data_IF_192854056636
#
_entry.id   IF_192854056636
#
_cell.length_a   1.000
_cell.length_b   1.000
_cell.length_c   1.000
_cell.angle_alpha   90.00
_cell.angle_beta   90.00
_cell.angle_gamma   90.00
#
_symmetry.space_group_name_H-M   'P 1'
#
loop_
_entity.id
_entity.type
_entity.pdbx_description
1 polymer ?
#
# COMPACT_ATOMS: atom_id res chain seq x y z
N UNK A 1 36.16 33.98 39.13
CA UNK A 1 35.29 32.93 38.30
C UNK A 1 34.60 32.86 39.80
N UNK A 2 33.06 33.25 39.03
CA UNK A 2 31.77 32.28 39.87
C UNK A 2 31.39 31.01 39.12
N UNK A 3 31.80 29.89 39.49
CA UNK A 3 31.44 28.63 39.21
C UNK A 3 29.98 28.55 39.07
N UNK A 4 29.11 28.47 37.63
CA UNK A 4 27.90 28.33 37.33
C UNK A 4 27.80 26.65 37.63
N UNK A 5 28.14 26.45 38.33
CA UNK A 5 27.39 24.81 39.05
C UNK A 5 25.97 24.55 39.18
N UNK A 6 25.52 24.60 37.56
CA UNK A 6 23.90 24.53 37.39
C UNK A 6 24.18 22.85 37.79
N UNK A 7 23.37 22.72 39.14
CA UNK A 7 23.32 20.77 39.44
C UNK A 7 22.13 21.13 38.50
N UNK A 8 22.53 20.19 37.03
CA UNK A 8 21.17 19.60 36.10
C UNK A 8 20.70 18.52 37.05
N UNK A 9 19.60 18.81 37.59
CA UNK A 9 18.56 18.23 37.94
C UNK A 9 17.43 17.41 36.31
N UNK A 10 17.35 16.19 36.62
CA UNK A 10 16.45 15.94 35.52
C UNK A 10 15.15 16.64 36.17
N UNK A 11 14.62 17.43 34.93
CA UNK A 11 13.40 18.02 35.54
C UNK A 11 12.14 17.15 34.92
N UNK A 12 11.02 17.53 35.46
CA UNK A 12 10.06 16.37 36.04
C UNK A 12 8.93 16.45 34.53
N UNK A 13 9.17 17.56 33.83
CA UNK A 13 8.34 17.63 32.32
C UNK A 13 9.70 17.04 31.65
N UNK A 14 10.91 16.77 31.54
CA UNK A 14 11.29 16.03 30.64
C UNK A 14 11.35 14.53 31.16
N UNK A 15 10.84 14.23 32.47
CA UNK A 15 10.36 12.54 32.67
C UNK A 15 9.29 12.04 31.99
N UNK A 16 8.17 13.15 31.90
CA UNK A 16 6.41 13.06 31.53
C UNK A 16 6.47 12.70 30.39
N UNK A 17 7.54 13.81 29.25
CA UNK A 17 7.40 13.71 28.33
C UNK A 17 7.99 12.40 27.55
N UNK A 18 9.07 11.86 28.33
CA UNK A 18 9.84 10.59 27.79
C UNK A 18 8.93 8.85 28.36
N UNK A 19 7.64 9.40 29.50
CA UNK A 19 7.56 8.56 29.53
C UNK A 19 5.93 8.43 28.28
N UNK A 20 5.15 9.73 28.19
CA UNK A 20 4.46 9.63 27.35
C UNK A 20 5.22 9.75 25.64
N UNK A 21 6.63 9.41 25.44
CA UNK A 21 6.96 8.60 24.54
C UNK A 21 7.41 7.56 24.58
N UNK A 22 7.69 7.11 25.49
CA UNK A 22 7.14 5.08 26.20
C UNK A 22 6.28 4.77 25.55
N UNK A 23 4.79 5.14 26.09
CA UNK A 23 3.99 4.67 26.04
C UNK A 23 3.10 5.12 24.59
N UNK A 24 4.20 5.93 23.96
CA UNK A 24 3.33 6.01 22.41
C UNK A 24 4.23 4.72 21.63
N UNK A 25 5.15 4.92 21.69
CA UNK A 25 6.08 3.65 21.20
C UNK A 25 5.34 2.34 21.63
N UNK A 26 4.95 2.07 22.84
CA UNK A 26 4.50 0.96 23.56
C UNK A 26 3.24 0.51 22.40
N UNK A 27 2.44 1.46 22.43
CA UNK A 27 1.08 1.59 21.74
C UNK A 27 1.67 1.24 19.84
N UNK A 28 2.31 2.10 19.34
CA UNK A 28 2.59 1.61 18.04
C UNK A 28 3.16 0.09 17.68
N UNK A 29 4.02 -0.48 18.39
CA UNK A 29 4.43 -1.89 18.59
C UNK A 29 3.09 -2.71 18.53
N UNK A 30 2.21 -2.71 20.10
CA UNK A 30 1.21 -3.55 19.53
C UNK A 30 0.48 -3.35 18.54
N UNK A 31 -0.11 -2.40 17.90
CA UNK A 31 -0.51 -1.95 16.80
C UNK A 31 0.15 -2.78 15.41
N UNK A 32 1.16 -2.10 15.46
CA UNK A 32 2.18 -2.97 14.24
C UNK A 32 2.16 -4.51 14.46
N UNK A 33 2.13 -5.04 15.27
CA UNK A 33 1.82 -6.97 15.63
C UNK A 33 0.64 -6.44 15.85
N UNK A 34 -0.10 -6.22 15.80
CA UNK A 34 -2.16 -6.49 15.00
C UNK A 34 -1.96 -6.77 13.80
N UNK A 35 -1.85 -5.67 13.21
CA UNK A 35 -1.84 -5.16 11.20
C UNK A 35 -0.77 -6.13 11.07
N UNK A 36 0.38 -6.90 11.52
CA UNK A 36 1.31 -7.79 11.05
C UNK A 36 0.32 -9.15 10.93
N UNK A 37 -0.43 -9.29 12.13
CA UNK A 37 -1.57 -10.77 12.30
C UNK A 37 -2.56 -10.34 11.34
N UNK A 38 -3.01 -9.25 10.97
CA UNK A 38 -4.31 -9.00 10.29
C UNK A 38 -4.08 -9.34 8.51
N UNK A 39 -2.34 -8.61 8.24
CA UNK A 39 -2.16 -8.40 6.89
C UNK A 39 -1.67 -9.86 6.41
N UNK A 40 -1.40 -11.37 7.62
CA UNK A 40 -1.17 -12.52 7.10
C UNK A 40 -2.44 -13.70 6.86
N UNK A 41 -3.17 -12.89 7.94
CA UNK A 41 -4.74 -13.45 7.82
C UNK A 41 -5.46 -12.89 6.57
N UNK A 42 -5.38 -11.91 6.22
CA UNK A 42 -6.28 -11.03 4.66
C UNK A 42 -5.39 -11.69 3.55
N UNK A 43 -3.94 -11.90 3.60
CA UNK A 43 -3.12 -12.71 2.67
C UNK A 43 -3.51 -13.99 2.25
N UNK A 44 -3.59 -14.95 3.33
CA UNK A 44 -4.40 -16.23 2.83
C UNK A 44 -5.84 -16.11 2.41
N UNK A 45 -6.88 -15.06 2.86
CA UNK A 45 -7.77 -15.24 2.36
C UNK A 45 -7.75 -14.93 1.28
N UNK A 46 -7.27 -13.16 0.60
CA UNK A 46 -7.10 -13.41 -0.99
C UNK A 46 -6.39 -14.41 -1.49
N UNK A 47 -5.34 -14.85 -1.18
CA UNK A 47 -4.89 -16.20 -1.94
C UNK A 47 -5.47 -17.37 -2.23
N UNK A 48 -6.39 -17.52 -1.28
CA UNK A 48 -7.66 -18.85 -1.02
C UNK A 48 -6.76 -19.90 -1.50
N UNK A 49 -6.91 -20.99 -2.85
CA UNK A 49 -6.56 -22.29 -2.87
C UNK A 49 -5.16 -22.12 -4.01
N UNK A 50 -4.64 -21.12 -3.44
CA UNK A 50 -2.96 -21.02 -4.04
C UNK A 50 -1.98 -21.37 -2.66
N UNK A 51 -0.54 -22.22 -3.30
CA UNK A 51 0.12 -22.75 -2.31
C UNK A 51 0.58 -21.69 -1.72
N UNK A 52 0.24 -21.20 -0.80
CA UNK A 52 0.67 -19.96 0.38
C UNK A 52 2.11 -19.60 1.11
N UNK A 53 3.19 -19.50 0.06
CA UNK A 53 4.41 -19.87 0.52
C UNK A 53 4.15 -18.43 1.48
N UNK A 54 5.57 -17.92 2.39
CA UNK A 54 6.13 -17.56 3.45
C UNK A 54 5.86 -16.12 2.74
N UNK A 55 4.95 -15.11 1.89
CA UNK A 55 4.49 -14.19 1.90
C UNK A 55 3.96 -13.60 2.49
N UNK A 56 4.32 -12.31 2.99
CA UNK A 56 3.61 -11.33 3.52
C UNK A 56 3.43 -10.45 2.49
N UNK A 57 2.38 -9.78 1.24
CA UNK A 57 2.17 -8.89 0.77
C UNK A 57 2.54 -7.27 1.57
N UNK A 58 3.45 -6.64 0.93
CA UNK A 58 4.08 -5.50 1.92
C UNK A 58 5.04 -5.68 2.34
N UNK A 59 5.90 -6.95 2.65
CA UNK A 59 7.01 -7.24 3.55
C UNK A 59 8.34 -6.86 2.60
N UNK A 60 8.15 -6.18 1.42
CA UNK A 60 9.95 -5.50 0.49
C UNK A 60 10.66 -4.78 1.30
N UNK A 61 11.86 -4.54 0.82
CA UNK A 61 12.50 -3.35 1.25
C UNK A 61 11.91 -2.00 1.00
N UNK A 62 11.27 -2.51 -0.02
CA UNK A 62 10.45 -1.09 -1.17
C UNK A 62 9.00 -0.74 -0.84
N UNK A 63 8.39 -1.48 0.45
CA UNK A 63 7.51 -1.65 1.29
C UNK A 63 7.09 -0.50 2.50
N UNK A 64 6.12 0.08 2.35
CA UNK A 64 5.88 1.05 3.57
C UNK A 64 5.89 -0.04 4.89
N UNK A 65 5.47 -1.54 4.89
CA UNK A 65 5.13 -2.15 6.09
C UNK A 65 6.67 -2.29 6.68
N UNK A 66 8.00 -2.86 5.49
CA UNK A 66 8.93 -2.76 6.24
C UNK A 66 9.71 -1.54 6.82
N UNK A 67 9.22 -0.09 6.16
CA UNK A 67 9.44 1.44 7.05
C UNK A 67 8.85 1.30 8.54
N UNK A 68 7.64 0.98 8.12
CA UNK A 68 7.07 1.29 9.37
C UNK A 68 7.39 0.36 10.70
N UNK A 69 8.47 -0.39 10.54
CA UNK A 69 8.71 -1.82 11.21
C UNK A 69 9.86 -0.73 11.93
N UNK A 70 11.01 -0.25 11.01
CA UNK A 70 12.54 -0.08 10.80
C UNK A 70 11.93 1.77 11.94
N UNK A 71 10.79 2.37 11.36
CA UNK A 71 10.38 3.65 12.26
C UNK A 71 10.12 3.26 13.98
N UNK A 72 9.20 2.15 13.83
CA UNK A 72 9.35 1.65 15.02
C UNK A 72 10.71 1.29 15.98
N UNK A 73 11.26 0.75 15.40
CA UNK A 73 12.79 0.47 16.18
C UNK A 73 13.27 1.59 16.63
N UNK A 74 13.40 2.54 15.72
CA UNK A 74 14.26 3.67 15.71
C UNK A 74 13.32 4.83 17.00
N UNK A 75 12.15 4.52 17.06
CA UNK A 75 11.78 5.20 18.07
C UNK A 75 11.73 4.30 19.65
N UNK A 76 12.03 3.34 19.49
CA UNK A 76 12.86 2.63 20.87
C UNK A 76 14.19 2.87 20.99
N UNK A 77 14.65 2.89 19.93
CA UNK A 77 16.17 3.43 20.31
C UNK A 77 15.74 5.15 20.84
N UNK A 78 15.43 5.64 20.33
CA UNK A 78 15.42 7.30 20.61
C UNK A 78 15.24 7.08 22.36
N UNK A 79 14.16 6.62 22.56
CA UNK A 79 13.63 6.37 23.89
C UNK A 79 14.79 5.87 25.11
N UNK A 80 15.51 4.89 24.15
CA UNK A 80 16.84 4.69 25.26
C UNK A 80 17.77 5.75 25.58
N UNK A 81 18.33 6.20 24.19
CA UNK A 81 19.19 7.00 23.90
C UNK A 81 18.94 8.55 25.06
N UNK A 82 18.14 8.96 24.75
CA UNK A 82 17.15 10.13 25.84
C UNK A 82 17.72 9.68 27.17
N UNK A 83 16.71 8.35 27.44
CA UNK A 83 17.08 8.31 29.14
C UNK A 83 18.29 7.93 29.13
N UNK A 84 19.70 7.24 28.46
CA UNK A 84 20.66 7.06 29.02
C UNK A 84 21.66 8.24 28.86
N UNK A 85 21.34 9.22 28.26
CA UNK A 85 21.83 11.27 27.92
C UNK A 85 21.43 11.50 29.30
N UNK A 86 19.88 11.23 29.64
CA UNK A 86 19.77 11.70 31.03
C UNK A 86 20.07 11.25 32.52
N UNK A 87 20.83 10.13 32.56
CA UNK A 87 21.20 9.72 33.52
C UNK A 87 22.63 9.87 33.45
N UNK A 88 23.39 10.40 32.49
CA UNK A 88 24.75 10.84 32.43
C UNK A 88 25.04 12.63 32.64
N UNK A 89 23.92 12.60 32.83
CA UNK A 89 24.18 14.25 32.99
C UNK A 89 23.12 14.73 34.23
N UNK A 90 23.48 13.28 35.19
CA UNK A 90 22.80 13.63 37.14
C UNK A 90 24.16 13.20 37.39
N UNK A 91 25.13 14.04 38.22
CA UNK A 91 26.83 13.98 39.08
C UNK A 91 26.42 12.75 40.06
N UNK A 92 27.51 12.06 40.11
CA UNK A 92 28.09 10.91 40.48
C UNK A 92 27.76 11.20 42.25
N UNK A 93 26.36 10.34 42.71
CA UNK A 93 26.49 10.10 44.73
C UNK A 93 25.31 11.82 44.48
N UNK A 94 24.40 12.34 43.98
CA UNK A 94 23.70 13.06 44.28
C UNK A 94 21.73 12.24 44.42
N UNK A 95 21.59 11.93 45.68
CA UNK A 95 20.73 10.88 46.34
C UNK A 95 19.63 11.78 46.20
N UNK A 96 19.41 13.05 45.73
CA UNK A 96 18.06 13.73 45.74
C UNK A 96 17.59 13.45 44.65
N UNK A 97 18.27 13.00 43.51
CA UNK A 97 17.63 12.54 42.19
C UNK A 97 16.94 10.61 42.02
N UNK A 98 17.43 9.95 43.04
CA UNK A 98 17.68 8.85 42.96
C UNK A 98 16.02 7.74 42.87
N UNK A 99 14.99 8.49 42.84
CA UNK A 99 13.94 8.00 42.35
C UNK A 99 13.71 8.08 40.80
N UNK A 100 14.57 9.68 40.45
CA UNK A 100 14.17 9.69 38.99
C UNK A 100 15.08 8.63 38.07
N UNK A 101 16.33 8.49 38.78
CA UNK A 101 17.54 7.87 38.05
C UNK A 101 16.74 6.27 38.13
N UNK A 102 16.18 6.03 39.35
CA UNK A 102 15.27 4.19 39.28
C UNK A 102 14.25 4.20 37.92
N UNK A 103 13.77 5.54 37.58
CA UNK A 103 12.49 5.67 36.69
C UNK A 103 13.36 5.55 35.57
N UNK A 104 14.33 6.22 35.08
CA UNK A 104 15.29 5.88 33.61
C UNK A 104 15.50 4.58 33.68
N UNK A 105 16.07 3.99 34.89
CA UNK A 105 16.80 2.75 34.57
C UNK A 105 15.75 1.74 34.20
N UNK A 106 14.54 1.73 34.63
CA UNK A 106 13.42 1.46 34.28
C UNK A 106 12.53 1.07 33.15
N UNK A 107 12.62 2.44 32.44
CA UNK A 107 12.60 3.01 31.31
C UNK A 107 13.22 2.20 29.84
N UNK A 108 14.65 2.71 30.44
CA UNK A 108 15.40 1.69 29.69
C UNK A 108 15.48 -0.16 29.27
N UNK A 109 15.51 -0.44 30.92
CA UNK A 109 14.67 -1.88 30.84
C UNK A 109 13.72 -2.79 29.82
N UNK A 110 12.55 -1.71 30.41
CA UNK A 110 11.47 -2.02 29.40
C UNK A 110 11.62 -1.26 28.08
N UNK A 111 11.86 -0.55 27.54
CA UNK A 111 12.39 -0.33 26.05
C UNK A 111 13.22 -1.03 25.34
N UNK A 112 14.75 -1.93 26.32
CA UNK A 112 15.05 -3.47 25.71
C UNK A 112 14.11 -4.29 25.29
N UNK A 113 13.71 -4.66 26.33
CA UNK A 113 12.66 -6.05 26.56
C UNK A 113 11.23 -5.38 25.61
N UNK A 114 10.68 -4.37 25.20
CA UNK A 114 9.72 -4.07 23.95
C UNK A 114 10.32 -4.08 22.78
N UNK A 115 11.69 -3.66 22.85
CA UNK A 115 12.16 -3.85 21.12
C UNK A 115 12.50 -5.76 21.06
N UNK A 116 12.52 -6.02 21.53
CA UNK A 116 13.49 -7.34 21.94
C UNK A 116 11.84 -8.19 21.70
N UNK A 117 10.57 -7.88 21.91
CA UNK A 117 9.81 -8.16 22.29
C UNK A 117 8.67 -8.18 20.80
N UNK A 118 8.86 -7.09 20.41
CA UNK A 118 8.41 -6.21 19.13
C UNK A 118 8.72 -7.56 17.96
N UNK A 119 9.93 -7.30 17.74
CA UNK A 119 10.89 -7.99 16.99
C UNK A 119 10.55 -9.88 16.75
N UNK A 120 10.84 -10.15 18.16
CA UNK A 120 10.28 -11.89 18.28
C UNK A 120 8.89 -12.19 18.49
N UNK A 121 7.76 -11.07 18.08
CA UNK A 121 6.34 -11.05 18.24
C UNK A 121 6.24 -11.42 16.39
N UNK A 122 6.95 -10.42 15.56
CA UNK A 122 6.64 -10.62 14.24
C UNK A 122 7.58 -11.63 13.53
N UNK A 123 8.58 -12.19 13.90
CA UNK A 123 9.13 -13.19 13.38
C UNK A 123 8.42 -14.31 14.02
N UNK A 124 7.69 -14.62 15.25
CA UNK A 124 6.34 -15.99 15.52
C UNK A 124 5.78 -15.53 14.33
N UNK A 125 4.70 -14.53 14.39
CA UNK A 125 3.72 -14.73 13.53
C UNK A 125 4.25 -14.71 11.94
N UNK A 126 5.43 -14.36 11.53
CA UNK A 126 6.07 -14.69 10.51
C UNK A 126 5.93 -16.31 10.05
N UNK A 127 6.87 -16.83 11.20
CA UNK A 127 7.20 -18.52 10.96
C UNK A 127 5.75 -19.16 11.04
N UNK A 128 5.00 -19.05 12.36
CA UNK A 128 3.59 -19.72 12.55
C UNK A 128 2.58 -19.21 11.67
N UNK A 129 2.26 -18.39 11.29
CA UNK A 129 1.21 -18.03 10.10
C UNK A 129 1.23 -18.25 8.45
N UNK A 130 2.33 -19.23 8.54
CA UNK A 130 2.34 -19.22 7.06
C UNK A 130 2.33 -21.28 7.03
N UNK A 131 2.20 -21.42 8.28
CA UNK A 131 2.29 -23.27 8.65
C UNK A 131 1.26 -24.34 8.22
N UNK A 132 0.15 -23.75 7.18
CA UNK A 132 -0.98 -24.13 7.03
C UNK A 132 -0.61 -25.48 6.35
N UNK A 133 -2.09 -26.63 6.33
CA UNK A 133 -1.84 -27.90 6.01
C UNK A 133 -1.49 -28.02 4.28
N UNK A 134 -1.55 -26.91 3.69
CA UNK A 134 -1.82 -27.12 2.19
C UNK A 134 0.20 -26.91 2.17
N UNK A 135 1.26 -27.22 2.94
CA UNK A 135 2.40 -28.08 2.94
C UNK A 135 2.02 -29.09 3.57
N UNK A 136 2.09 -30.33 2.69
CA UNK A 136 1.89 -31.37 3.95
C UNK A 136 3.40 -32.16 3.43
N UNK A 137 3.60 -31.52 2.19
CA UNK A 137 5.46 -32.42 1.95
C UNK A 137 6.10 -30.93 1.99
N UNK A 138 7.61 -31.30 2.55
CA UNK A 138 8.38 -30.13 2.86
C UNK A 138 8.54 -29.16 1.61
N UNK A 139 8.81 -28.09 1.60
CA UNK A 139 9.33 -27.34 0.49
C UNK A 139 10.16 -28.07 -0.54
N UNK A 140 11.15 -29.33 -0.44
CA UNK A 140 12.00 -30.17 -1.30
C UNK A 140 11.00 -30.16 -2.61
N UNK A 141 9.66 -30.46 -2.61
CA UNK A 141 9.43 -30.94 -3.86
C UNK A 141 8.11 -29.36 -4.40
N UNK A 142 8.38 -28.53 -4.15
CA UNK A 142 7.45 -27.38 -5.10
C UNK A 142 7.05 -27.70 -6.24
N UNK A 143 7.35 -27.65 -7.31
CA UNK A 143 7.34 -28.66 -8.46
C UNK A 143 6.00 -29.44 -8.35
N UNK A 144 5.76 -30.21 -7.83
CA UNK A 144 4.93 -31.58 -7.52
C UNK A 144 3.78 -30.82 -6.90
N UNK A 145 4.29 -29.76 -5.87
CA UNK A 145 2.46 -29.20 -5.06
C UNK A 145 1.81 -28.87 -6.13
N UNK A 146 2.97 -27.90 -7.09
CA UNK A 146 2.54 -27.05 -8.12
C UNK A 146 1.96 -28.05 -9.40
N UNK A 147 2.37 -28.84 -10.12
CA UNK A 147 1.28 -30.03 -10.51
C UNK A 147 0.30 -30.28 -10.10
N UNK A 148 0.08 -30.78 -8.59
CA UNK A 148 -1.11 -31.28 -8.47
C UNK A 148 -2.11 -30.15 -8.08
N UNK A 149 -1.81 -29.12 -7.74
CA UNK A 149 -2.62 -27.92 -7.80
C UNK A 149 -3.41 -27.68 -8.98
N UNK A 150 -2.99 -27.85 -10.42
CA UNK A 150 -2.56 -27.27 -11.44
C UNK A 150 -3.96 -28.67 -12.04
N UNK A 151 -4.38 -29.98 -11.15
CA UNK A 151 -4.98 -30.97 -11.70
C UNK A 151 -6.32 -30.52 -10.66
N UNK A 152 -6.20 -29.85 -9.32
CA UNK A 152 -7.40 -29.48 -8.35
C UNK A 152 -8.03 -28.55 -8.79
N UNK A 153 -7.27 -27.59 -9.20
CA UNK A 153 -8.08 -26.30 -9.90
C UNK A 153 -8.80 -26.70 -11.13
N UNK A 154 -9.04 -27.73 -12.49
CA UNK A 154 -9.08 -27.75 -13.37
C UNK A 154 -8.98 -26.45 -14.30
N UNK A 155 -7.53 -26.16 -14.14
CA UNK A 155 -6.77 -25.08 -15.13
C UNK A 155 -6.97 -25.32 -16.46
N UNK A 156 -7.39 -25.01 -17.28
CA UNK A 156 -7.31 -25.45 -18.47
C UNK A 156 -6.69 -25.09 -19.02
N UNK A 157 -5.51 -26.38 -20.45
CA UNK A 157 -4.70 -25.50 -21.47
C UNK A 157 -5.16 -24.69 -22.35
N UNK A 158 -5.78 -23.44 -21.69
CA UNK A 158 -6.16 -22.61 -22.17
C UNK A 158 -5.34 -21.69 -23.25
N UNK A 159 -5.50 -21.21 -24.46
CA UNK A 159 -4.55 -20.63 -25.38
C UNK A 159 -4.44 -19.05 -24.26
N UNK A 160 -3.04 -19.18 -24.36
CA UNK A 160 -2.46 -17.63 -23.51
C UNK A 160 -1.72 -16.78 -24.74
N UNK A 161 -1.75 -15.80 -24.96
CA UNK A 161 -0.80 -15.06 -25.80
C UNK A 161 0.41 -15.10 -25.32
N UNK A 162 1.92 -15.18 -26.48
CA UNK A 162 3.20 -15.02 -26.29
C UNK A 162 3.56 -13.61 -25.63
N UNK A 163 2.94 -13.06 -25.99
CA UNK A 163 2.89 -11.38 -25.27
C UNK A 163 2.02 -10.68 -25.73
N UNK A 164 1.80 -9.70 -24.35
CA UNK A 164 0.72 -8.69 -23.81
C UNK A 164 1.43 -7.26 -24.37
N UNK A 165 1.12 -6.55 -24.73
CA UNK A 165 1.17 -5.07 -24.85
C UNK A 165 0.38 -4.20 -24.51
N UNK A 166 0.66 -3.05 -24.38
CA UNK A 166 -0.38 -1.85 -24.12
C UNK A 166 0.16 -0.65 -24.23
N UNK A 167 -0.86 0.30 -24.99
CA UNK A 167 -0.45 1.60 -25.28
C UNK A 167 -0.45 2.85 -23.98
N UNK A 168 0.45 2.66 -23.82
CA UNK A 168 1.09 3.69 -22.49
C UNK A 168 0.23 5.25 -22.68
N UNK A 169 0.25 5.65 -24.27
CA UNK A 169 0.53 6.39 -24.45
C UNK A 169 -1.20 7.17 -24.58
N UNK A 170 -1.64 6.47 -24.59
CA UNK A 170 -3.53 6.29 -24.70
C UNK A 170 -4.23 6.24 -22.67
N UNK A 171 -3.50 5.54 -22.45
CA UNK A 171 -3.79 4.83 -21.13
C UNK A 171 -3.33 6.45 -20.02
N UNK A 172 -2.13 6.81 -20.15
CA UNK A 172 -1.96 8.29 -19.97
C UNK A 172 -2.57 9.01 -19.40
N UNK A 173 -3.42 9.57 -20.73
CA UNK A 173 -4.27 10.22 -20.92
C UNK A 173 -5.72 9.74 -20.18
N UNK A 174 -5.79 8.73 -19.69
CA UNK A 174 -7.08 8.79 -19.03
C UNK A 174 -6.51 8.15 -17.23
N UNK A 175 -5.56 8.61 -17.28
CA UNK A 175 -5.25 7.78 -16.03
C UNK A 175 -3.48 7.58 -16.00
N UNK A 176 -2.68 8.53 -15.33
CA UNK A 176 -1.55 8.86 -15.22
C UNK A 176 -0.62 7.57 -14.25
N UNK A 177 -1.20 7.28 -13.61
CA UNK A 177 -0.85 6.01 -12.30
C UNK A 177 -0.77 4.84 -12.97
N UNK A 178 -2.25 4.60 -13.08
CA UNK A 178 -2.32 2.64 -14.17
C UNK A 178 -0.92 2.24 -15.45
N UNK A 179 -0.39 3.41 -16.14
CA UNK A 179 0.66 2.31 -16.51
C UNK A 179 1.68 2.29 -16.29
N UNK A 180 2.20 2.89 -14.64
CA UNK A 180 3.37 2.45 -13.85
C UNK A 180 3.40 0.94 -13.54
N UNK A 181 2.01 0.76 -13.19
CA UNK A 181 1.76 -0.78 -12.36
C UNK A 181 1.41 -1.98 -13.37
N UNK A 182 0.62 -1.31 -14.91
CA UNK A 182 0.47 -2.52 -15.78
C UNK A 182 1.71 -2.92 -16.50
N UNK A 183 2.63 -1.39 -16.77
CA UNK A 183 4.44 -2.04 -16.88
C UNK A 183 4.95 -3.23 -16.49
N UNK A 184 4.71 -3.36 -14.67
CA UNK A 184 5.37 -4.05 -14.02
C UNK A 184 4.67 -5.58 -14.03
N UNK A 185 3.63 -5.35 -14.29
CA UNK A 185 2.75 -6.88 -14.38
C UNK A 185 3.57 -7.41 -15.96
N UNK A 186 3.01 -6.55 -16.87
CA UNK A 186 3.09 -7.28 -18.36
C UNK A 186 4.82 -7.43 -18.26
N UNK A 187 5.86 -6.72 -18.04
CA UNK A 187 6.89 -6.92 -17.87
C UNK A 187 7.73 -8.46 -17.46
N UNK A 188 6.65 -8.70 -16.11
CA UNK A 188 6.76 -10.45 -15.70
C UNK A 188 6.13 -10.75 -16.36
N UNK A 189 4.85 -10.58 -16.85
CA UNK A 189 4.32 -11.76 -17.68
C UNK A 189 5.34 -11.87 -18.74
N UNK A 190 5.78 -11.46 -19.87
CA UNK A 190 6.04 -11.12 -21.15
C UNK A 190 7.68 -11.35 -20.95
N UNK A 191 8.44 -11.49 -19.89
CA UNK A 191 9.94 -11.58 -19.43
C UNK A 191 10.40 -12.94 -18.20
N UNK A 192 9.28 -13.12 -17.12
CA UNK A 192 9.77 -13.56 -16.04
C UNK A 192 8.93 -15.15 -15.89
N UNK A 193 7.61 -14.87 -15.85
CA UNK A 193 6.72 -15.85 -15.71
C UNK A 193 6.87 -17.29 -16.36
N UNK A 194 6.82 -17.36 -17.62
CA UNK A 194 7.25 -18.24 -18.82
C UNK A 194 8.94 -19.07 -18.77
N UNK A 195 10.16 -17.94 -18.21
CA UNK A 195 11.45 -18.24 -18.37
C UNK A 195 11.97 -19.11 -17.44
N UNK A 196 12.09 -20.26 -18.00
CA UNK A 196 13.04 -21.16 -17.44
C UNK A 196 14.07 -21.40 -16.83
N UNK A 197 15.11 -20.21 -17.23
CA UNK A 197 16.27 -19.89 -16.85
C UNK A 197 15.96 -18.91 -15.42
N UNK A 198 14.84 -18.76 -14.70
CA UNK A 198 14.43 -18.11 -13.80
C UNK A 198 13.89 -19.17 -13.09
N UNK A 199 14.79 -19.25 -11.05
CA UNK A 199 14.56 -19.94 -10.47
C UNK A 199 12.45 -20.14 -10.44
N UNK A 200 12.06 -21.65 -10.54
CA UNK A 200 10.75 -21.44 -9.85
C UNK A 200 10.02 -20.95 -8.66
N UNK A 201 10.95 -20.74 -7.81
CA UNK A 201 10.24 -19.97 -6.47
C UNK A 201 10.29 -19.00 -6.96
N UNK A 202 11.16 -18.20 -7.85
CA UNK A 202 11.08 -16.72 -8.26
C UNK A 202 9.88 -16.41 -8.71
N UNK A 203 9.55 -17.70 -9.97
CA UNK A 203 8.45 -17.15 -10.90
C UNK A 203 6.90 -17.52 -10.19
N UNK A 204 7.20 -18.59 -9.17
CA UNK A 204 5.78 -17.97 -8.50
C UNK A 204 5.52 -17.26 -7.58
N UNK A 205 6.26 -17.08 -6.84
CA UNK A 205 6.53 -15.88 -5.93
C UNK A 205 5.90 -14.46 -6.63
N UNK A 206 6.68 -14.49 -8.15
CA UNK A 206 6.02 -13.36 -8.66
C UNK A 206 4.46 -13.46 -9.50
N UNK A 207 4.28 -14.49 -9.62
CA UNK A 207 2.80 -15.27 -10.05
C UNK A 207 1.89 -15.01 -9.14
N UNK A 208 2.30 -15.31 -7.27
CA UNK A 208 1.47 -15.09 -6.36
C UNK A 208 1.33 -13.91 -5.87
N UNK A 209 2.30 -12.63 -6.28
CA UNK A 209 2.28 -11.44 -5.72
C UNK A 209 1.57 -10.50 -6.78
N UNK A 210 1.32 -10.94 -8.22
CA UNK A 210 -0.24 -10.33 -9.03
C UNK A 210 -1.04 -11.15 -9.01
N UNK A 211 -1.13 -11.76 -8.42
CA UNK A 211 -2.70 -12.81 -8.28
C UNK A 211 -3.39 -12.18 -6.95
N UNK A 212 -2.74 -11.95 -5.76
CA UNK A 212 -3.22 -11.19 -4.92
C UNK A 212 -3.35 -9.66 -5.33
N UNK A 213 -2.37 -9.26 -6.09
CA UNK A 213 -2.58 -7.93 -6.22
C UNK A 213 -4.25 -7.20 -7.29
N UNK A 214 -4.63 -8.47 -7.95
CA UNK A 214 -5.82 -8.12 -8.92
C UNK A 214 -6.84 -8.86 -7.76
N UNK A 215 -6.70 -9.61 -7.23
CA UNK A 215 -8.00 -10.34 -6.43
C UNK A 215 -8.25 -9.30 -5.05
N UNK A 216 -7.01 -8.84 -4.81
CA UNK A 216 -7.28 -7.88 -3.25
C UNK A 216 -7.73 -6.63 -4.34
N UNK A 217 -7.55 -5.96 -5.53
CA UNK A 217 -7.92 -4.61 -5.80
C UNK A 217 -9.32 -5.18 -6.04
N UNK A 218 -9.98 -5.72 -6.70
CA UNK A 218 -11.22 -6.37 -7.24
C UNK A 218 -12.34 -6.48 -5.70
N UNK A 219 -11.54 -7.54 -4.95
CA UNK A 219 -12.31 -7.67 -3.50
C UNK A 219 -12.47 -6.28 -2.81
N UNK A 220 -11.82 -5.39 -2.61
CA UNK A 220 -11.46 -4.02 -2.11
C UNK A 220 -12.68 -3.33 -3.09
N UNK A 221 -12.27 -3.10 -4.12
CA UNK A 221 -13.53 -2.17 -5.42
C UNK A 221 -15.12 -2.45 -4.90
N UNK A 222 -15.35 -4.16 -4.87
CA UNK A 222 -16.21 -4.21 -4.68
C UNK A 222 -16.93 -3.93 -3.10
N UNK A 223 -16.49 -3.73 -2.64
CA UNK A 223 -16.58 -3.51 -1.05
C UNK A 223 -16.44 -1.98 -1.03
N UNK A 224 -16.10 -1.14 -1.88
CA UNK A 224 -15.85 0.07 -1.99
C UNK A 224 -17.65 0.42 -2.53
N UNK A 225 -17.83 -0.08 -3.47
CA UNK A 225 -18.79 -0.27 -4.32
C UNK A 225 -20.22 -0.75 -3.68
N UNK A 226 -20.45 -1.62 -2.98
CA UNK A 226 -21.22 -2.17 -1.96
C UNK A 226 -21.51 -0.85 -0.97
N UNK A 227 -20.37 -0.26 -0.33
CA UNK A 227 -20.88 0.87 0.91
C UNK A 227 -20.86 1.94 -0.09
N UNK A 228 -20.47 2.67 -0.68
CA UNK A 228 -21.38 3.24 -1.90
C UNK A 228 -22.64 3.23 -1.90
N UNK A 229 -23.00 2.13 -2.54
CA UNK A 229 -24.45 1.67 -2.81
C UNK A 229 -25.30 1.58 -1.97
N UNK A 230 -24.73 1.35 -0.67
CA UNK A 230 -25.19 1.90 0.73
C UNK A 230 -25.41 3.03 1.40
N UNK A 231 -24.39 4.05 1.36
CA UNK A 231 -24.81 5.18 1.87
C UNK A 231 -25.58 6.06 0.99
N UNK A 232 -25.67 5.53 -0.56
CA UNK A 232 -26.70 5.88 -2.00
C UNK A 232 -27.61 5.72 -1.20
N UNK A 233 -28.14 4.59 -0.62
CA UNK A 233 -29.38 3.63 -0.15
C UNK A 233 -29.92 5.00 1.12
N UNK A 234 -28.90 4.95 1.80
CA UNK A 234 -29.22 5.97 3.28
C UNK A 234 -29.25 7.03 2.92
N UNK A 235 -28.67 7.83 2.01
CA UNK A 235 -28.54 9.11 1.52
C UNK A 235 -29.88 9.18 0.71
N UNK A 236 -30.31 8.20 0.07
CA UNK A 236 -31.69 8.23 -0.47
C UNK A 236 -32.53 8.58 -0.34
N UNK A 237 -32.55 8.76 1.09
CA UNK A 237 -34.24 9.28 1.86
C UNK A 237 -33.90 10.78 1.76
N UNK A 238 -33.31 11.27 1.15
CA UNK A 238 -34.22 13.09 0.39
C UNK A 238 -33.77 13.27 -0.69
N UNK A 239 -34.79 12.76 -1.40
CA UNK A 239 -35.03 13.51 -2.46
C UNK A 239 -34.43 13.58 -4.17
N UNK A 240 -35.17 12.29 -4.64
CA UNK A 240 -35.36 13.26 -6.01
C UNK A 240 -34.98 14.65 -7.01
N UNK A 241 -34.00 15.05 -7.03
CA UNK A 241 -33.99 16.31 -8.12
C UNK A 241 -32.95 16.58 -8.75
N UNK A 242 -32.04 16.20 -9.21
CA UNK A 242 -30.73 17.33 -9.55
C UNK A 242 -30.93 16.83 -11.11
N UNK A 243 -31.80 16.69 -11.83
CA UNK A 243 -32.22 16.77 -13.26
C UNK A 243 -33.05 18.12 -13.39
N UNK A 244 -33.08 19.59 -12.58
CA UNK A 244 -33.35 20.36 -12.74
C UNK A 244 -33.03 20.75 -14.81
N UNK A 245 -34.01 20.75 -15.67
CA UNK A 245 -34.05 21.02 -16.51
C UNK A 245 -32.91 22.64 -16.26
N UNK A 246 -31.99 23.05 -17.35
CA UNK A 246 -31.98 24.03 -17.97
C UNK A 246 -32.71 25.56 -18.09
N UNK A 247 -33.84 24.74 -18.97
CA UNK A 247 -35.15 25.46 -18.97
C UNK A 247 -35.69 26.47 -17.49
N UNK A 248 -35.21 25.90 -16.67
CA UNK A 248 -36.29 26.64 -15.77
C UNK A 248 -35.25 27.49 -14.10
N UNK A 249 -34.11 27.72 -14.84
CA UNK A 249 -33.38 28.46 -14.12
C UNK A 249 -33.70 30.47 -14.32
N UNK A 250 -33.75 31.08 -13.53
CA UNK A 250 -33.77 32.36 -13.60
C UNK A 250 -32.90 33.29 -14.26
N UNK A 251 -32.62 34.40 -14.81
CA UNK A 251 -31.61 34.62 -15.73
C UNK A 251 -30.29 35.02 -14.78
N UNK A 252 -30.36 35.07 -13.46
CA UNK A 252 -29.25 35.50 -12.55
C UNK A 252 -28.46 34.41 -12.72
N UNK A 253 -29.28 33.17 -12.12
CA UNK A 253 -28.30 31.86 -11.88
C UNK A 253 -27.82 31.24 -13.32
N UNK A 254 -28.38 31.56 -14.68
CA UNK A 254 -27.42 31.01 -15.85
C UNK A 254 -26.30 31.88 -15.78
N UNK A 255 -26.33 33.68 -15.63
CA UNK A 255 -25.11 34.42 -15.56
C UNK A 255 -24.09 33.40 -14.31
N UNK A 256 -24.66 33.17 -13.86
CA UNK A 256 -23.73 32.96 -12.58
C UNK A 256 -23.22 31.49 -12.57
N UNK A 257 -23.92 30.72 -13.17
CA UNK A 257 -23.24 29.64 -13.73
C UNK A 257 -22.62 29.69 -15.45
N UNK A 258 -22.43 30.49 -16.06
CA UNK A 258 -21.71 31.07 -17.26
C UNK A 258 -20.69 31.57 -16.57
N UNK A 259 -20.30 32.62 -15.41
CA UNK A 259 -19.43 33.03 -14.89
C UNK A 259 -18.33 32.36 -14.40
N UNK A 260 -18.64 31.25 -13.86
CA UNK A 260 -18.25 30.24 -12.93
C UNK A 260 -17.26 28.89 -14.34
N UNK A 261 -18.23 29.11 -14.78
CA UNK A 261 -18.33 28.04 -16.54
C UNK A 261 -16.36 28.77 -16.87
N UNK A 262 -16.56 30.44 -16.54
CA UNK A 262 -15.56 31.02 -17.56
C UNK A 262 -14.28 31.11 -17.00
N UNK A 263 -14.62 31.38 -15.48
CA UNK A 263 -13.57 31.54 -14.49
C UNK A 263 -12.59 29.94 -14.39
N UNK A 264 -13.58 29.07 -14.45
CA UNK A 264 -12.98 27.60 -14.17
C UNK A 264 -12.01 27.16 -15.93
N UNK A 265 -12.70 28.01 -16.66
CA UNK A 265 -11.85 28.48 -18.33
C UNK A 265 -10.65 28.86 -18.42
N UNK A 266 -10.88 30.16 -17.56
CA UNK A 266 -9.57 30.92 -17.54
C UNK A 266 -8.11 30.61 -16.68
N UNK A 267 -8.99 30.28 -15.78
CA UNK A 267 -7.34 28.97 -14.70
C UNK A 267 -6.86 27.99 -15.39
N UNK A 268 -8.00 27.06 -16.15
CA UNK A 268 -7.13 26.23 -16.97
C UNK A 268 -6.24 26.70 -18.20
N UNK A 269 -6.94 27.65 -19.04
CA UNK A 269 -6.23 28.84 -19.71
C UNK A 269 -4.83 29.40 -19.04
N UNK A 270 -4.54 29.98 -17.92
CA UNK A 270 -3.73 30.59 -17.11
C UNK A 270 -2.87 29.42 -16.19
N UNK A 271 -3.08 27.93 -16.08
CA UNK A 271 -2.41 26.85 -15.79
C UNK A 271 -1.71 25.94 -16.93
N UNK A 272 -2.52 26.23 -18.24
CA UNK A 272 -1.76 25.64 -19.01
C UNK A 272 -1.33 26.14 -19.98
N UNK A 273 -0.88 27.47 -19.74
CA UNK A 273 0.27 28.66 -20.32
C UNK A 273 1.81 28.74 -19.60
N UNK A 274 1.02 28.08 -18.57
CA UNK A 274 2.47 27.90 -17.58
C UNK A 274 3.11 26.50 -17.66
N UNK A 275 2.53 25.41 -18.21
CA UNK A 275 3.34 24.29 -18.19
C UNK A 275 3.80 24.21 -19.61
N UNK A 276 3.92 24.86 -20.41
CA UNK A 276 4.22 25.54 -21.91
C UNK A 276 6.09 26.09 -21.65
N UNK A 277 6.39 26.42 -20.56
CA UNK A 277 7.60 26.75 -20.24
C UNK A 277 8.03 26.42 -18.89
N UNK A 278 7.88 25.41 -18.27
CA UNK A 278 8.38 24.64 -17.45
C UNK A 278 9.54 23.74 -17.70
N UNK A 279 10.74 23.56 -16.83
CA UNK A 279 11.62 22.32 -16.96
C UNK A 279 11.02 21.28 -16.40
N UNK A 280 11.52 19.41 -17.17
CA UNK A 280 11.12 18.80 -17.29
C UNK A 280 11.29 18.04 -15.57
N UNK A 281 12.50 18.88 -14.82
CA UNK A 281 12.62 18.44 -13.21
C UNK A 281 10.72 18.97 -12.10
N UNK A 282 10.83 20.63 -12.89
CA UNK A 282 9.94 21.11 -12.23
C UNK A 282 8.19 20.76 -11.97
N UNK A 283 8.15 20.56 -13.46
CA UNK A 283 7.14 19.82 -13.85
C UNK A 283 6.90 18.28 -13.08
N UNK A 284 7.88 17.35 -13.46
CA UNK A 284 7.73 15.99 -12.36
C UNK A 284 7.29 16.60 -11.42
N UNK A 285 8.16 17.67 -10.65
CA UNK A 285 7.92 17.93 -9.43
C UNK A 285 6.04 18.39 -8.75
N UNK A 286 5.80 19.46 -9.79
CA UNK A 286 4.90 19.60 -9.77
C UNK A 286 3.47 18.75 -10.14
N UNK A 287 3.51 17.93 -10.80
CA UNK A 287 2.88 16.45 -11.12
C UNK A 287 3.24 15.45 -10.09
N UNK A 288 3.60 15.29 -9.85
CA UNK A 288 4.09 14.48 -8.09
C UNK A 288 2.93 15.37 -7.06
N UNK A 289 3.18 16.57 -7.14
CA UNK A 289 2.19 17.58 -5.92
C UNK A 289 0.86 17.65 -6.63
N UNK A 290 0.31 17.69 -7.90
CA UNK A 290 -0.87 17.30 -8.57
C UNK A 290 -1.67 15.84 -8.32
N UNK A 291 -0.62 15.18 -8.33
CA UNK A 291 -1.24 13.66 -8.29
C UNK A 291 -1.04 13.33 -6.66
N UNK A 292 -0.42 13.59 -5.39
CA UNK A 292 -0.67 14.02 -4.44
C UNK A 292 -1.88 14.50 -4.15
N UNK A 293 -2.31 15.91 -4.55
CA UNK A 293 -3.70 16.74 -4.08
C UNK A 293 -4.26 15.86 -4.84
N UNK A 294 -4.77 15.39 -5.49
CA UNK A 294 -5.47 14.37 -6.36
C UNK A 294 -6.07 12.84 -5.93
N UNK A 295 -4.61 12.54 -5.61
CA UNK A 295 -4.76 10.80 -4.83
C UNK A 295 -5.46 11.65 -3.76
N UNK A 296 -5.16 12.37 -2.58
CA UNK A 296 -5.75 13.27 -1.25
C UNK A 296 -7.27 13.45 -1.55
N UNK A 297 -8.11 13.79 -3.11
CA UNK A 297 -9.53 13.95 -3.42
C UNK A 297 -10.32 13.00 -3.45
N UNK A 298 -9.42 11.47 -4.49
CA UNK A 298 -10.41 10.29 -4.58
C UNK A 298 -10.87 9.72 -3.44
N UNK A 299 -12.14 9.73 -3.03
CA UNK A 299 -12.86 9.04 -1.94
C UNK A 299 -12.47 7.77 -1.70
N UNK A 300 -12.12 6.61 -3.06
CA UNK A 300 -12.13 5.20 -2.80
C UNK A 300 -10.42 5.24 -2.54
N UNK A 301 -9.79 6.45 -3.59
CA UNK A 301 -8.31 5.90 -2.83
C UNK A 301 -7.89 6.20 -1.28
N UNK A 302 -8.48 7.42 -0.46
CA UNK A 302 -8.60 8.04 0.63
C UNK A 302 -9.53 6.80 1.58
N UNK A 303 -10.08 6.10 1.56
CA UNK A 303 -10.86 4.64 1.89
C UNK A 303 -9.86 3.43 2.12
N UNK A 304 -8.95 3.38 0.67
CA UNK A 304 -7.86 2.17 1.16
C UNK A 304 -6.68 2.91 1.93
N UNK A 305 -6.30 3.91 2.03
CA UNK A 305 -5.47 4.55 2.76
C UNK A 305 -5.79 5.00 4.47
N UNK A 306 -7.03 5.03 4.99
CA UNK A 306 -7.27 5.28 6.33
C UNK A 306 -7.51 3.76 6.74
N UNK A 307 -7.70 2.67 5.87
CA UNK A 307 -8.06 1.02 6.83
C UNK A 307 -7.12 0.29 6.84
N UNK A 308 -5.73 0.67 5.83
CA UNK A 308 -4.33 -0.20 5.75
C UNK A 308 -3.22 0.18 5.99
N UNK A 309 -3.13 1.28 7.12
CA UNK A 309 -1.83 2.14 7.50
C UNK A 309 -1.24 1.71 7.93
N UNK A 310 -0.98 0.34 8.23
CA UNK A 310 0.39 -0.89 9.21
C UNK A 310 1.25 -1.65 8.72
N UNK A 311 0.24 -2.16 7.41
CA UNK A 311 0.63 -3.47 6.34
C UNK A 311 0.14 -4.24 5.38
N UNK A 312 -0.35 -3.01 4.87
CA UNK A 312 -1.09 -3.60 3.33
C UNK A 312 -1.08 -2.20 2.61
N UNK A 313 0.63 -1.34 2.34
CA UNK A 313 0.46 -0.22 1.64
C UNK A 313 1.44 -0.79 0.81
N UNK A 314 1.15 -1.11 0.10
CA UNK A 314 2.00 -1.63 -2.05
C UNK A 314 1.65 -0.52 -2.70
N UNK A 315 2.24 0.58 -2.83
CA UNK A 315 2.14 1.41 -3.76
C UNK A 315 1.38 0.85 -5.23
N UNK A 316 1.28 0.04 -5.43
CA UNK A 316 0.82 0.06 -7.07
C UNK A 316 -0.37 -0.66 -6.88
N UNK A 317 -0.60 -1.36 -5.56
CA UNK A 317 -1.96 -1.29 -5.51
C UNK A 317 -3.09 -0.37 -5.36
N UNK A 318 -2.25 0.97 -4.31
CA UNK A 318 -3.19 2.30 -4.08
C UNK A 318 -3.31 2.54 -5.65
N UNK A 319 -2.05 2.79 -6.64
CA UNK A 319 -2.34 3.26 -8.02
C UNK A 319 -2.89 2.86 -8.37
N UNK A 320 -3.53 1.94 -8.66
CA UNK A 320 -4.87 0.93 -9.12
C UNK A 320 -5.99 1.54 -9.12
N UNK A 321 -6.48 2.11 -7.82
CA UNK A 321 -7.69 2.85 -7.13
C UNK A 321 -7.84 4.13 -7.85
N UNK A 322 -6.43 4.87 -8.49
CA UNK A 322 -7.59 6.37 -8.90
C UNK A 322 -7.80 5.93 -10.52
N UNK A 323 -8.91 6.34 -10.35
CA UNK A 323 -10.13 6.30 -11.75
C UNK A 323 -9.67 4.51 -11.90
N UNK A 324 -10.54 3.73 -11.47
CA UNK A 324 -10.51 2.26 -11.83
C UNK A 324 -11.60 2.03 -12.72
N UNK A 325 -12.53 2.81 -13.35
CA UNK A 325 -13.08 2.80 -14.35
C UNK A 325 -12.25 3.18 -15.90
N UNK A 326 -10.63 3.21 -15.83
CA UNK A 326 -9.75 3.50 -16.71
C UNK A 326 -10.12 2.87 -17.88
N UNK A 327 -10.20 3.41 -19.37
CA UNK A 327 -10.09 2.43 -20.37
C UNK A 327 -8.59 1.95 -20.22
N UNK A 328 -8.35 0.20 -20.77
CA UNK A 328 -6.83 0.08 -20.97
C UNK A 328 -6.95 -0.80 -22.82
N UNK A 329 -6.21 0.09 -23.07
CA UNK A 329 -5.46 -0.25 -24.81
C UNK A 329 -4.34 -1.53 -24.92
N UNK A 330 -4.96 -2.18 -25.37
CA UNK A 330 -3.75 -3.76 -25.23
C UNK A 330 -4.15 -4.55 -26.45
N UNK A 331 -2.79 -5.61 -26.84
CA UNK A 331 -2.76 -6.26 -28.32
C UNK A 331 -2.23 -7.50 -27.63
N UNK A 332 -2.59 -8.52 -28.06
CA UNK A 332 -2.24 -9.94 -27.55
C UNK A 332 -1.31 -10.45 -29.17
N UNK A 333 -1.28 -9.62 -30.06
CA UNK A 333 -1.14 -10.05 -31.67
C UNK A 333 0.12 -9.34 -32.04
N UNK A 334 1.11 -9.16 -31.09
CA UNK A 334 2.47 -8.35 -31.27
C UNK A 334 2.25 -6.84 -32.33
N UNK A 335 0.59 -6.58 -31.40
CA UNK A 335 0.31 -4.93 -32.08
C UNK A 335 -0.58 -5.04 -33.17
N UNK A 336 -1.07 -6.31 -33.97
CA UNK A 336 -2.02 -6.69 -34.77
C UNK A 336 -3.32 -6.19 -35.25
N UNK A 337 -3.87 -6.33 -33.59
CA UNK A 337 -5.34 -6.13 -33.22
C UNK A 337 -4.72 -4.99 -31.85
N UNK A 338 -5.82 -3.76 -31.59
CA UNK A 338 -6.08 -3.26 -30.34
C UNK A 338 -7.10 -3.31 -29.84
N UNK A 339 -7.71 -4.08 -28.99
CA UNK A 339 -8.30 -4.35 -28.00
C UNK A 339 -8.67 -3.32 -26.75
N UNK A 340 -10.21 -2.72 -26.45
CA UNK A 340 -9.89 -2.50 -25.27
C UNK A 340 -11.26 -2.35 -24.25
N UNK A 341 -11.05 -2.37 -22.95
CA UNK A 341 -11.48 -3.06 -21.73
C UNK A 341 -11.48 -2.03 -20.57
N UNK A 342 -12.41 -1.86 -19.17
CA UNK A 342 -12.03 -0.98 -18.53
C UNK A 342 -10.91 -1.81 -17.66
N UNK A 343 -10.47 -1.16 -16.82
CA UNK A 343 -9.18 -1.85 -15.64
C UNK A 343 -9.59 -3.13 -15.01
N UNK A 344 -11.04 -3.46 -14.44
CA UNK A 344 -10.92 -4.26 -14.18
C UNK A 344 -11.38 -5.84 -15.22
N UNK A 345 -11.63 -5.56 -15.62
CA UNK A 345 -12.02 -6.51 -17.09
C UNK A 345 -10.52 -7.06 -17.36
N UNK A 346 -9.77 -5.95 -18.03
CA UNK A 346 -8.41 -6.35 -18.17
C UNK A 346 -7.54 -6.99 -16.89
N UNK A 347 -7.68 -6.66 -16.24
CA UNK A 347 -6.65 -7.12 -14.84
C UNK A 347 -8.01 -8.51 -14.57
N UNK A 348 -9.11 -8.68 -14.76
CA UNK A 348 -9.53 -10.28 -14.68
C UNK A 348 -8.84 -11.37 -15.84
N UNK A 349 -9.19 -10.31 -17.12
CA UNK A 349 -8.73 -11.15 -18.47
C UNK A 349 -6.83 -11.97 -18.50
N UNK A 350 -6.15 -10.62 -18.09
CA UNK A 350 -4.45 -10.51 -17.26
C UNK A 350 -4.34 -11.70 -16.39
N UNK A 351 -5.31 -12.23 -15.36
CA UNK A 351 -5.02 -13.12 -14.55
C UNK A 351 -5.32 -13.94 -15.03
N UNK A 352 -6.10 -14.73 -16.34
CA UNK A 352 -6.53 -15.99 -16.38
C UNK A 352 -5.49 -16.27 -17.34
N UNK A 353 -4.57 -15.01 -17.94
CA UNK A 353 -3.39 -15.62 -19.18
C UNK A 353 -2.39 -15.91 -18.12
N UNK A 354 -1.87 -15.09 -17.07
CA UNK A 354 -1.06 -15.02 -16.20
C UNK A 354 -0.91 -16.75 -15.92
N UNK A 355 -2.49 -17.50 -15.17
CA UNK A 355 -2.42 -18.45 -14.57
C UNK A 355 -2.14 -19.54 -15.64
N UNK A 356 -2.92 -19.43 -16.94
CA UNK A 356 -2.58 -20.31 -17.94
C UNK A 356 -1.37 -20.35 -17.92
N UNK A 357 -0.38 -19.49 -18.51
CA UNK A 357 1.11 -19.27 -19.01
C UNK A 357 1.95 -19.61 -17.63
N UNK A 358 1.81 -19.62 -16.39
CA UNK A 358 2.28 -20.23 -15.61
C UNK A 358 2.22 -21.77 -15.50
N UNK A 359 1.03 -22.17 -15.37
CA UNK A 359 0.57 -23.11 -15.13
C UNK A 359 1.39 -24.26 -16.51
N UNK A 360 1.43 -23.47 -17.61
CA UNK A 360 1.69 -24.42 -18.78
C UNK A 360 3.27 -24.68 -18.85
N UNK A 361 4.07 -23.87 -18.37
CA UNK A 361 5.29 -23.20 -18.55
C UNK A 361 6.02 -24.00 -16.86
N UNK A 362 5.55 -24.74 -15.80
CA UNK A 362 6.01 -25.45 -14.54
C UNK A 362 7.44 -25.88 -14.86
#
# INVERSE_FOLDING_TARGET
MNDNTQTSRISLIALLILIAAFVFVLYRSIKLVINFKNSIIKTKEVLGQELITKYVQGLRVKSNAFYNILFTEFLWLIVIIISAILIARVPSGDNSQQSSLSTLYAIIGLSLVGLIATNLAILYLYLTGFNSTQYKHSQKNLESELVSMKYTKEIKDETFPDEIRIDVAKINKANPLVPKVLANFILAYNKKIGNQKIPLQKRYFEYLNQIFKIRFFNESLDFIEQQQAQEHKILGFVGDNSTTSIANMSPIQKEIAWMEKMDKKVKLIKETSRLEQMDKKEFAKKYDEYLYTVRSQDPAYQQIQKNNWLTYRDSDIEDLFYNPNTPITYSLDLGNSSNEKNLVDFLNEYKNYLEAKFFSNL
#
